data_IF_044594713278
#
_entry.id   IF_044594713278
#
_cell.length_a   1.000
_cell.length_b   1.000
_cell.length_c   1.000
_cell.angle_alpha   90.00
_cell.angle_beta   90.00
_cell.angle_gamma   90.00
#
_symmetry.space_group_name_H-M   'P 1'
#
loop_
_entity.id
_entity.type
_entity.pdbx_description
1 polymer ?
#
# COMPACT_ATOMS: atom_id res chain seq x y z
N UNK A 1 20.35 -5.65 5.86
CA UNK A 1 19.88 -5.73 6.65
C UNK A 1 18.91 -4.29 7.56
N UNK A 2 17.76 -4.05 7.49
CA UNK A 2 17.05 -3.04 8.04
C UNK A 2 16.79 -3.65 9.34
N UNK A 3 17.77 -3.45 10.68
CA UNK A 3 17.81 -4.38 11.73
C UNK A 3 16.51 -4.04 12.68
N UNK A 4 15.72 -2.95 12.32
CA UNK A 4 15.18 -2.68 12.97
C UNK A 4 13.00 -2.76 11.94
N UNK A 5 13.03 -3.24 11.42
CA UNK A 5 12.12 -3.30 10.33
C UNK A 5 11.07 -3.94 11.33
N UNK A 6 9.45 -3.83 11.11
CA UNK A 6 8.54 -4.23 11.69
C UNK A 6 7.44 -4.99 11.17
N UNK A 7 7.59 -6.28 11.82
CA UNK A 7 6.42 -7.13 11.28
C UNK A 7 5.11 -6.27 11.21
N UNK A 8 3.88 -6.74 10.40
CA UNK A 8 2.67 -6.53 10.24
C UNK A 8 2.08 -6.32 11.52
N UNK A 9 2.04 -7.19 12.42
CA UNK A 9 0.98 -7.71 13.67
C UNK A 9 1.64 -6.71 14.90
N UNK A 10 2.91 -6.52 14.50
CA UNK A 10 3.71 -5.40 15.71
C UNK A 10 3.76 -4.01 15.91
N UNK A 11 2.95 -3.68 14.54
CA UNK A 11 2.15 -2.12 14.30
C UNK A 11 0.73 -1.96 13.47
N UNK A 12 0.50 -2.69 13.31
CA UNK A 12 -0.80 -2.89 13.05
C UNK A 12 -2.00 -3.60 13.40
N UNK A 13 -3.66 -3.24 13.41
CA UNK A 13 -4.56 -4.06 13.41
C UNK A 13 -4.55 -5.45 12.79
N UNK A 14 -5.12 -6.22 12.68
CA UNK A 14 -5.46 -7.17 11.70
C UNK A 14 -6.49 -6.44 10.51
N UNK A 15 -7.61 -5.77 10.80
CA UNK A 15 -8.72 -5.24 9.89
C UNK A 15 -7.75 -4.37 9.11
N UNK A 16 -6.83 -3.78 9.77
CA UNK A 16 -5.61 -2.87 8.34
C UNK A 16 -5.31 -3.44 7.90
N UNK A 17 -4.18 -4.60 8.25
CA UNK A 17 -3.62 -5.61 7.34
C UNK A 17 -4.39 -6.31 6.18
N UNK A 18 -5.56 -6.90 6.63
CA UNK A 18 -6.52 -7.02 5.72
C UNK A 18 -7.20 -5.92 4.47
N UNK A 19 -7.09 -4.70 4.95
CA UNK A 19 -6.89 -3.62 3.95
C UNK A 19 -6.08 -3.35 3.22
N UNK A 20 -5.14 -3.33 3.46
CA UNK A 20 -3.66 -2.68 2.88
C UNK A 20 -3.38 -4.09 1.31
N UNK A 21 -3.87 -5.81 2.23
CA UNK A 21 -3.85 -6.55 1.49
C UNK A 21 -4.70 -6.85 0.61
N UNK A 22 -5.93 -5.90 0.50
CA UNK A 22 -7.16 -5.92 -0.32
C UNK A 22 -6.83 -4.62 -1.25
N UNK A 23 -6.46 -3.45 -0.59
CA UNK A 23 -6.02 -2.42 -1.95
C UNK A 23 -4.75 -2.76 -2.88
N UNK A 24 -4.23 -3.39 -2.36
CA UNK A 24 -2.70 -3.49 -3.37
C UNK A 24 -3.30 -4.77 -4.64
N UNK A 25 -4.21 -5.24 -4.14
CA UNK A 25 -4.79 -6.28 -5.49
C UNK A 25 -5.31 -5.51 -6.41
N UNK A 26 -6.29 -4.23 -6.28
CA UNK A 26 -6.66 -3.45 -7.30
C UNK A 26 -5.63 -3.47 -8.32
N UNK A 27 -3.94 -2.78 -8.17
CA UNK A 27 -2.88 -2.61 -9.00
C UNK A 27 -3.41 -3.67 -10.36
N UNK A 28 -3.51 -4.91 -9.76
CA UNK A 28 -4.05 -6.21 -11.01
C UNK A 28 -5.11 -6.46 -11.69
N UNK A 29 -6.21 -5.06 -11.18
CA UNK A 29 -7.80 -5.46 -11.33
C UNK A 29 -7.92 -3.73 -12.22
N UNK A 30 -9.04 -3.46 -11.67
CA UNK A 30 -9.80 -2.17 -12.08
C UNK A 30 -8.56 -1.09 -12.46
N UNK A 31 -7.72 -0.70 -11.55
CA UNK A 31 -6.58 0.36 -11.60
C UNK A 31 -6.28 0.36 -12.52
N UNK A 32 -5.49 2.06 -13.26
CA UNK A 32 -4.90 2.39 -14.75
C UNK A 32 -3.83 2.89 -14.30
N UNK A 33 -2.80 2.15 -13.81
CA UNK A 33 -1.70 2.77 -13.51
C UNK A 33 -0.63 3.15 -14.73
N UNK A 34 0.26 4.09 -14.44
CA UNK A 34 1.49 4.33 -15.99
C UNK A 34 2.18 3.70 -15.10
N UNK A 35 3.30 3.99 -16.47
CA UNK A 35 4.84 2.94 -15.73
C UNK A 35 5.27 4.75 -14.96
N UNK A 36 5.06 5.86 -15.25
CA UNK A 36 5.47 7.28 -14.50
C UNK A 36 5.15 6.84 -13.01
N UNK A 37 3.81 6.95 -12.79
CA UNK A 37 3.16 6.34 -11.60
C UNK A 37 3.69 5.73 -10.91
N UNK A 38 3.88 4.02 -11.28
CA UNK A 38 4.61 3.25 -10.37
C UNK A 38 5.85 3.40 -10.44
N UNK A 39 6.33 4.18 -11.03
CA UNK A 39 7.44 4.68 -10.75
C UNK A 39 7.93 5.93 -9.74
N UNK A 40 6.71 6.72 -9.35
CA UNK A 40 6.70 7.60 -9.01
C UNK A 40 6.13 6.73 -7.19
N UNK A 41 5.20 5.72 -7.50
CA UNK A 41 5.28 5.38 -5.98
C UNK A 41 6.23 4.45 -5.57
N UNK A 42 7.54 4.12 -6.50
CA UNK A 42 8.78 3.35 -6.23
C UNK A 42 8.85 1.80 -6.75
N UNK A 43 8.40 2.10 -7.53
CA UNK A 43 8.75 0.43 -8.46
C UNK A 43 9.27 0.94 -9.81
N UNK A 44 10.09 -0.13 -10.32
CA UNK A 44 10.61 0.03 -11.89
C UNK A 44 9.67 0.53 -12.85
N UNK A 45 8.19 0.08 -13.35
CA UNK A 45 7.42 0.20 -13.73
C UNK A 45 5.94 -0.58 -13.90
N UNK A 46 4.90 -0.43 -14.19
CA UNK A 46 4.16 -1.04 -14.00
C UNK A 46 3.94 -2.45 -13.57
N UNK A 47 4.71 -3.02 -14.80
CA UNK A 47 4.51 -4.87 -14.43
C UNK A 47 4.97 -5.19 -13.11
N UNK A 48 6.36 -4.37 -12.48
CA UNK A 48 6.97 -4.38 -11.35
C UNK A 48 5.99 -3.92 -10.09
N UNK A 49 5.45 -2.84 -10.66
CA UNK A 49 4.46 -2.74 -9.34
C UNK A 49 3.46 -3.74 -9.28
N UNK A 50 2.65 -4.40 -10.13
CA UNK A 50 2.15 -5.53 -10.30
C UNK A 50 2.33 -6.85 -9.59
N UNK A 51 3.53 -7.12 -9.91
CA UNK A 51 4.17 -8.39 -9.14
C UNK A 51 5.19 -7.94 -7.64
N UNK A 52 5.11 -6.64 -7.73
CA UNK A 52 5.70 -6.10 -6.20
C UNK A 52 4.34 -6.37 -4.98
N UNK A 53 3.42 -6.02 -5.64
CA UNK A 53 2.35 -5.72 -4.76
C UNK A 53 1.78 -7.24 -4.68
N UNK A 54 1.65 -8.34 -5.35
CA UNK A 54 1.53 -9.80 -5.06
C UNK A 54 2.65 -10.20 -3.86
N UNK A 55 3.44 -9.67 -3.99
CA UNK A 55 4.99 -9.74 -3.07
C UNK A 55 4.57 -9.25 -1.79
N UNK A 56 4.42 -8.49 -2.04
CA UNK A 56 3.95 -7.42 -0.56
C UNK A 56 2.73 -7.90 0.30
N UNK A 57 1.90 -8.19 -0.63
CA UNK A 57 0.67 -8.68 -0.26
C UNK A 57 0.82 -10.26 0.40
N UNK A 58 1.55 -11.27 0.01
CA UNK A 58 1.98 -12.41 1.00
C UNK A 58 2.87 -12.06 2.42
N UNK A 59 3.78 -11.20 2.28
CA UNK A 59 4.50 -10.41 2.79
C UNK A 59 3.44 -9.87 4.27
N UNK A 60 2.61 -9.14 4.17
CA UNK A 60 1.34 -8.64 4.86
C UNK A 60 0.76 -9.96 5.48
N UNK A 61 0.09 -11.07 4.51
CA UNK A 61 -0.20 -12.05 5.12
C UNK A 61 0.78 -13.18 6.36
N UNK A 62 1.79 -13.15 5.91
CA UNK A 62 2.44 -13.73 6.73
C UNK A 62 3.36 -13.41 8.07
N UNK A 63 2.86 -12.29 7.87
CA UNK A 63 3.43 -11.42 8.84
C UNK A 63 5.30 -11.55 9.05
N UNK A 64 5.48 -11.28 7.82
CA UNK A 64 7.18 -11.53 8.16
C UNK A 64 7.18 -10.25 8.23
N UNK A 65 8.72 -9.89 8.43
CA UNK A 65 9.45 -8.09 8.56
C UNK A 65 9.58 -7.63 7.07
N UNK A 66 9.07 -6.07 6.92
CA UNK A 66 8.95 -5.62 5.67
C UNK A 66 9.76 -4.30 5.85
N UNK A 67 10.20 -3.69 4.89
CA UNK A 67 11.44 -3.32 5.17
C UNK A 67 10.75 -2.00 5.18
N UNK A 68 11.61 -0.69 5.21
CA UNK A 68 11.43 0.58 5.75
C UNK A 68 10.45 1.30 4.27
N UNK A 69 11.61 0.94 3.12
CA UNK A 69 10.95 1.30 1.83
C UNK A 69 9.72 0.44 1.32
N UNK A 70 9.61 -0.74 1.51
CA UNK A 70 8.41 -1.75 1.08
C UNK A 70 7.18 -1.08 2.52
N UNK A 71 7.32 -0.42 3.54
CA UNK A 71 6.42 -0.15 4.00
C UNK A 71 5.92 1.50 3.41
N UNK A 72 7.30 2.34 3.06
CA UNK A 72 6.44 3.58 2.42
C UNK A 72 5.75 3.36 0.78
N UNK A 73 6.16 1.88 0.01
CA UNK A 73 5.57 1.49 -1.16
C UNK A 73 4.15 1.06 -0.86
N UNK A 74 4.20 0.67 0.08
CA UNK A 74 2.58 -0.06 0.69
C UNK A 74 1.67 1.36 1.00
N UNK A 75 1.89 2.33 1.75
CA UNK A 75 1.12 3.31 1.95
C UNK A 75 1.14 3.98 1.03
N UNK A 76 1.80 4.09 0.37
CA UNK A 76 1.82 5.51 -0.85
C UNK A 76 1.09 4.87 -2.14
N UNK A 77 1.03 3.43 -2.40
CA UNK A 77 0.24 2.43 -3.39
C UNK A 77 -1.19 2.68 -2.83
N UNK A 78 -1.65 2.48 -1.76
CA UNK A 78 -2.44 2.34 -0.99
C UNK A 78 -3.43 3.37 -0.96
N UNK A 79 -2.52 4.61 -1.01
CA UNK A 79 -3.45 6.04 -0.88
C UNK A 79 -3.83 5.87 -1.98
N UNK A 80 -2.98 6.06 -3.23
CA UNK A 80 -3.11 6.34 -4.23
C UNK A 80 -4.71 5.76 -4.91
N UNK A 81 -4.43 4.45 -5.00
CA UNK A 81 -5.20 3.28 -5.48
C UNK A 81 -6.70 3.40 -4.76
N UNK A 82 -6.65 3.58 -3.94
CA UNK A 82 -8.45 3.94 -2.93
C UNK A 82 -8.74 5.22 -3.51
N UNK A 83 -7.90 6.72 -3.54
CA UNK A 83 -8.46 7.63 -3.69
C UNK A 83 -9.00 8.07 -5.18
N UNK A 84 -8.19 7.82 -5.78
CA UNK A 84 -7.99 8.11 -7.32
C UNK A 84 -8.76 7.20 -8.36
N UNK A 85 -10.13 8.12 -9.20
CA UNK A 85 -10.44 7.41 -10.11
C UNK A 85 -9.42 7.42 -11.72
N UNK A 86 -8.70 8.26 -11.73
CA UNK A 86 -7.80 8.16 -12.60
C UNK A 86 -6.84 7.47 -12.64
N UNK A 87 -6.16 6.55 -11.71
CA UNK A 87 -5.16 5.91 -12.05
C UNK A 87 -5.52 4.64 -11.00
N UNK A 88 -6.51 4.45 -9.82
CA UNK A 88 -6.96 4.16 -8.98
C UNK A 88 -8.14 3.03 -9.31
N UNK A 89 -8.97 2.96 -8.45
CA UNK A 89 -9.90 2.06 -8.34
C UNK A 89 -11.15 2.67 -7.67
N UNK A 90 -10.73 4.36 -7.50
CA UNK A 90 -12.12 4.93 -6.60
C UNK A 90 -13.22 4.91 -6.91
N UNK A 91 -13.87 4.77 -8.02
CA UNK A 91 -15.61 4.86 -7.93
C UNK A 91 -15.87 3.48 -7.96
N UNK A 92 -14.63 2.27 -8.26
CA UNK A 92 -14.99 1.00 -8.16
C UNK A 92 -14.72 0.47 -6.75
N UNK A 93 -14.47 1.04 -5.67
CA UNK A 93 -13.90 0.68 -4.63
C UNK A 93 -14.56 -0.15 -3.74
N UNK A 94 -15.98 0.46 -3.22
CA UNK A 94 -16.69 -0.19 -2.72
C UNK A 94 -17.30 -1.74 -3.08
N UNK A 95 -17.33 -1.52 -4.54
CA UNK A 95 -17.81 -2.95 -5.49
C UNK A 95 -16.80 -3.87 -5.54
N UNK A 96 -15.35 -3.55 -5.44
CA UNK A 96 -14.50 -4.48 -6.02
C UNK A 96 -13.79 -4.78 -4.40
N UNK A 97 -13.61 -3.95 -3.63
CA UNK A 97 -12.92 -4.33 -2.16
C UNK A 97 -14.05 -4.97 -1.27
N UNK A 98 -15.50 -4.60 -1.11
CA UNK A 98 -16.42 -4.41 -0.12
C UNK A 98 -16.35 -3.46 1.01
N UNK A 99 -15.08 -2.06 1.29
CA UNK A 99 -15.06 -1.42 1.88
C UNK A 99 -15.58 -0.21 1.40
N UNK A 100 -16.39 0.13 2.63
CA UNK A 100 -16.68 2.07 1.83
C UNK A 100 -15.44 2.88 2.54
N UNK A 101 -16.00 4.11 1.96
CA UNK A 101 -14.58 5.63 1.39
C UNK A 101 -14.29 5.92 3.06
N UNK A 102 -15.67 5.89 4.30
CA UNK A 102 -14.95 6.46 5.35
C UNK A 102 -14.56 5.14 5.94
N UNK A 103 -14.98 4.23 6.18
CA UNK A 103 -13.91 3.11 6.90
C UNK A 103 -12.74 3.43 6.11
N UNK A 104 -12.22 3.03 4.89
CA UNK A 104 -11.29 2.99 4.38
C UNK A 104 -10.51 4.47 4.83
N UNK A 105 -10.66 5.37 4.39
CA UNK A 105 -9.97 6.49 4.52
C UNK A 105 -9.89 6.65 6.15
N UNK A 106 -10.68 6.05 7.30
CA UNK A 106 -10.20 6.01 8.69
C UNK A 106 -9.10 5.15 8.79
N UNK A 107 -9.47 4.05 8.46
CA UNK A 107 -8.18 3.15 8.43
C UNK A 107 -6.89 3.34 7.61
N UNK A 108 -6.60 3.94 6.77
CA UNK A 108 -5.51 4.52 6.04
C UNK A 108 -5.06 5.64 6.63
N UNK A 109 -5.62 6.84 7.87
CA UNK A 109 -5.03 7.32 8.89
C UNK A 109 -4.95 7.08 9.86
N UNK A 110 -5.27 5.99 10.21
CA UNK A 110 -4.62 5.11 11.19
C UNK A 110 -3.57 4.51 10.84
N UNK A 111 -3.36 3.77 9.92
CA UNK A 111 -1.93 3.50 9.10
C UNK A 111 -0.83 4.23 9.37
N UNK A 112 -1.16 5.52 8.42
CA UNK A 112 -0.55 6.56 8.63
C UNK A 112 0.79 6.85 9.54
N UNK A 113 -0.45 6.99 10.78
CA UNK A 113 0.22 6.94 12.06
C UNK A 113 1.29 6.43 12.61
N UNK A 114 0.25 5.09 12.71
CA UNK A 114 1.36 3.49 13.02
C UNK A 114 2.09 3.57 12.66
N UNK A 115 2.69 3.98 11.23
CA UNK A 115 3.94 3.43 10.32
C UNK A 115 4.72 4.78 10.35
N UNK A 116 4.35 6.05 11.01
CA UNK A 116 4.67 7.09 10.63
C UNK A 116 6.76 7.48 10.88
N UNK A 117 6.70 6.56 12.22
CA UNK A 117 8.04 6.61 12.37
C UNK A 117 9.27 5.79 11.56
N UNK A 118 8.50 4.52 10.94
CA UNK A 118 8.96 3.59 9.89
C UNK A 118 9.39 3.83 8.58
N UNK A 119 8.07 5.02 8.09
CA UNK A 119 7.92 5.54 6.91
C UNK A 119 8.56 7.20 6.14
N UNK A 120 9.05 7.25 7.73
CA UNK A 120 9.18 9.18 7.79
C UNK A 120 10.54 9.31 6.75
N UNK A 121 11.75 8.68 6.90
CA UNK A 121 12.29 9.00 5.93
C UNK A 121 12.60 8.98 4.26
N UNK A 122 11.11 8.94 4.06
CA UNK A 122 10.26 9.01 2.55
C UNK A 122 9.52 9.95 2.26
N UNK A 123 9.21 10.91 3.51
CA UNK A 123 8.15 11.99 3.40
C UNK A 123 8.84 13.26 2.46
N UNK A 124 7.75 13.49 1.48
CA UNK A 124 8.36 14.04 -0.10
C UNK A 124 9.54 13.47 -0.72
N UNK A 125 9.74 12.32 -0.54
CA UNK A 125 10.70 11.39 -1.53
C UNK A 125 10.10 10.71 -2.12
N UNK A 126 10.51 9.66 -3.12
CA UNK A 126 10.40 8.60 -3.60
C UNK A 126 11.00 6.87 -2.42
N UNK A 127 10.47 6.77 -2.54
CA UNK A 127 10.90 5.43 -1.98
C UNK A 127 11.46 4.31 -3.04
N UNK A 128 12.69 3.95 -2.97
CA UNK A 128 14.05 3.94 -3.65
C UNK A 128 14.97 3.01 -2.64
#
# INVERSE_FOLDING_TARGET
MDENSPRPSQVLAQSEVELLRRALLEWGGPARCSDELAVAIGFRDFADLVEESRRLREMLAKDVQISRVDWARIVLGVEIVFVSDLAGSGVEWATTTGFGDEVTVMAIRSVQRKLAGVVRPYYGRRPQ
#
